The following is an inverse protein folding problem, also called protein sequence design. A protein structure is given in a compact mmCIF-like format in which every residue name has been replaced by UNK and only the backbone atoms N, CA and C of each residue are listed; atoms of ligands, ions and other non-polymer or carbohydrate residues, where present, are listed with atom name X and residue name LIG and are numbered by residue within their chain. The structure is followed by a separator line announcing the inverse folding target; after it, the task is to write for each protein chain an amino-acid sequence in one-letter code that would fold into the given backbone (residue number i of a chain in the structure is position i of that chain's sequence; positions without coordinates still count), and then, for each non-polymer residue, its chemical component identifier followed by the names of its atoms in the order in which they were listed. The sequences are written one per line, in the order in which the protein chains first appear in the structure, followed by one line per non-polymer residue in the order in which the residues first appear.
data_IF_875880594907
#
_entry.id   IF_875880594907
#
_cell.length_a   1.000
_cell.length_b   1.000
_cell.length_c   1.000
_cell.angle_alpha   90.00
_cell.angle_beta   90.00
_cell.angle_gamma   90.00
#
_symmetry.space_group_name_H-M   'P 1'
#
loop_
_entity.id
_entity.type
_entity.pdbx_description
1 polymer ?
#
# COMPACT_ATOMS: atom_id res chain seq x y z
N UNK A 1 -21.66 -4.61 0.73
CA UNK A 1 -20.61 -3.72 1.08
C UNK A 1 -19.59 -4.15 0.25
N UNK A 2 -18.78 -3.05 -0.82
CA UNK A 2 -17.58 -3.58 -1.57
C UNK A 2 -16.55 -3.55 -0.72
N UNK A 3 -15.84 -4.77 -0.53
CA UNK A 3 -14.53 -4.54 0.11
C UNK A 3 -13.61 -3.73 -0.14
N UNK A 4 -12.48 -3.04 1.05
CA UNK A 4 -11.76 -2.50 0.97
C UNK A 4 -10.29 -3.25 1.34
N UNK A 5 -9.48 -3.03 0.15
CA UNK A 5 -7.85 -2.97 0.13
C UNK A 5 -7.11 -1.89 0.55
N UNK A 6 -6.00 -2.30 2.15
CA UNK A 6 -5.44 -1.40 2.22
C UNK A 6 -4.19 -1.93 1.68
N UNK A 7 -2.76 -1.42 1.14
CA UNK A 7 -1.91 -2.23 0.35
C UNK A 7 -1.13 -1.76 1.09
N UNK A 8 -0.18 -2.40 1.46
CA UNK A 8 1.35 -2.42 2.18
C UNK A 8 2.34 -2.19 1.20
N UNK A 9 3.74 -1.62 1.78
CA UNK A 9 4.93 -1.58 0.34
C UNK A 9 4.83 -2.85 0.07
N UNK A 10 5.27 -4.09 1.24
CA UNK A 10 5.62 -5.43 0.66
C UNK A 10 4.83 -5.79 0.18
N UNK A 11 3.50 -6.12 -0.10
CA UNK A 11 2.59 -6.56 -1.28
C UNK A 11 2.91 -5.54 -2.45
N UNK A 12 2.96 -4.38 -2.41
CA UNK A 12 3.18 -3.38 -3.89
C UNK A 12 4.52 -3.92 -4.41
N UNK A 13 5.49 -4.48 -3.55
CA UNK A 13 7.13 -4.69 -4.26
C UNK A 13 6.98 -6.13 -5.01
N UNK A 14 5.70 -7.00 -4.09
CA UNK A 14 5.67 -8.95 -4.76
C UNK A 14 4.90 -8.40 -5.77
N UNK A 15 4.44 -7.18 -6.50
CA UNK A 15 3.71 -6.94 -8.18
C UNK A 15 2.08 -8.19 -8.05
N UNK A 16 2.42 -8.75 -6.84
CA UNK A 16 0.64 -9.27 -6.91
C UNK A 16 -0.38 -8.61 -7.00
N UNK A 17 -0.34 -7.41 -6.20
CA UNK A 17 -1.84 -6.52 -6.04
C UNK A 17 -3.03 -6.33 -7.41
N UNK A 18 -2.04 -6.32 -8.59
CA UNK A 18 -2.79 -6.10 -10.05
C UNK A 18 -3.40 -7.25 -9.96
N UNK A 19 -2.97 -8.19 -9.71
CA UNK A 19 -4.06 -9.37 -10.50
C UNK A 19 -4.48 -9.79 -9.25
N UNK A 20 -4.64 -9.72 -7.96
CA UNK A 20 -4.97 -9.36 -7.11
C UNK A 20 -6.67 -8.19 -7.28
N UNK A 21 -6.42 -7.32 -7.80
CA UNK A 21 -7.30 -6.33 -7.87
C UNK A 21 -8.32 -6.54 -9.04
N UNK A 22 -7.84 -7.23 -9.65
CA UNK A 22 -8.21 -8.17 -11.12
C UNK A 22 -9.27 -8.90 -10.81
N UNK A 23 -8.85 -10.01 -10.03
CA UNK A 23 -9.85 -10.98 -9.03
C UNK A 23 -10.92 -10.55 -8.30
N UNK A 24 -10.75 -9.98 -7.33
CA UNK A 24 -11.70 -9.69 -6.34
C UNK A 24 -12.23 -8.64 -6.75
N UNK A 25 -12.15 -7.40 -7.47
CA UNK A 25 -12.47 -6.52 -7.59
C UNK A 25 -13.47 -5.46 -6.74
N UNK A 26 -12.19 -5.28 -5.79
CA UNK A 26 -12.82 -4.14 -4.57
C UNK A 26 -13.11 -3.05 -4.74
N UNK A 27 -14.09 -2.93 -3.87
CA UNK A 27 -14.67 -1.29 -4.34
C UNK A 27 -13.99 0.16 -4.01
N UNK A 28 -12.96 0.06 -3.29
CA UNK A 28 -11.97 1.06 -3.00
C UNK A 28 -10.50 0.16 -2.53
N UNK A 29 -9.20 0.66 -3.13
CA UNK A 29 -8.11 0.39 -3.03
C UNK A 29 -7.45 1.40 -2.15
N UNK A 30 -6.64 1.51 -1.14
CA UNK A 30 -6.20 2.94 -0.14
C UNK A 30 -4.80 2.22 -0.03
N UNK A 31 -3.58 3.30 -0.78
CA UNK A 31 -2.58 3.25 -0.23
C UNK A 31 -1.74 4.58 0.47
N UNK A 32 -1.39 3.87 1.66
CA UNK A 32 -0.97 4.66 2.76
C UNK A 32 0.11 5.70 1.89
N UNK A 33 -0.09 7.08 2.53
CA UNK A 33 0.87 8.00 2.12
C UNK A 33 2.40 7.61 2.16
N UNK A 34 2.46 6.95 3.63
CA UNK A 34 3.71 6.39 4.23
C UNK A 34 4.83 5.44 3.04
N UNK A 35 4.16 4.49 2.75
CA UNK A 35 4.50 4.02 1.11
C UNK A 35 4.67 4.43 -0.02
N UNK A 36 4.02 5.43 -0.14
CA UNK A 36 4.04 6.22 -1.54
C UNK A 36 5.76 6.91 -1.09
N UNK A 37 6.01 7.41 0.39
CA UNK A 37 7.19 8.19 0.45
C UNK A 37 8.28 7.17 0.64
N UNK A 38 7.80 6.20 1.21
CA UNK A 38 9.08 5.47 1.19
C UNK A 38 9.64 4.47 -0.21
N UNK A 39 8.64 4.09 -0.54
CA UNK A 39 9.24 4.20 -2.43
C UNK A 39 10.16 5.20 -3.05
N UNK A 40 9.29 6.43 -3.12
CA UNK A 40 9.90 7.84 -3.16
C UNK A 40 11.14 7.80 -3.21
N UNK A 41 11.40 7.43 -1.34
CA UNK A 41 12.64 7.41 -0.96
C UNK A 41 14.01 6.31 -1.45
N UNK A 42 13.34 5.51 -1.45
CA UNK A 42 14.12 3.96 -1.61
C UNK A 42 14.61 4.67 -3.53
N UNK A 43 13.53 5.07 -4.69
CA UNK A 43 13.71 5.37 -5.82
C UNK A 43 15.08 6.21 -5.78
N UNK A 44 14.56 7.58 -5.27
CA UNK A 44 15.94 8.83 -4.58
C UNK A 44 17.02 8.47 -4.27
N UNK A 45 17.35 7.44 -3.63
CA UNK A 45 18.98 6.89 -3.13
C UNK A 45 19.19 5.57 -4.45
N UNK A 46 18.33 5.85 -5.59
CA UNK A 46 18.76 4.42 -6.87
C UNK A 46 18.30 3.23 -6.05
N UNK A 47 17.68 2.84 -5.85
CA UNK A 47 17.32 1.40 -5.27
C UNK A 47 16.31 0.80 -6.46
N UNK A 48 16.52 -0.18 -6.97
CA UNK A 48 15.56 -0.95 -7.43
C UNK A 48 14.34 -1.17 -6.85
N UNK A 49 13.93 -1.32 -6.15
CA UNK A 49 12.97 -1.66 -5.18
C UNK A 49 11.81 -0.76 -5.20
N UNK A 50 12.73 0.59 -5.20
CA UNK A 50 11.56 2.00 -4.94
C UNK A 50 11.23 2.34 -6.79
N UNK A 51 11.57 1.99 -7.40
CA UNK A 51 11.54 2.00 -9.31
C UNK A 51 10.61 1.20 -9.03
N UNK A 52 10.86 -0.24 -8.72
CA UNK A 52 9.50 -0.94 -9.05
C UNK A 52 8.79 -1.01 -8.25
N UNK A 53 8.40 -0.71 -7.26
CA UNK A 53 6.95 -0.20 -6.31
C UNK A 53 6.68 0.23 -6.83
N UNK A 54 7.02 1.94 -7.79
CA UNK A 54 6.43 2.68 -8.40
C UNK A 54 5.88 2.69 -9.21
N UNK A 55 6.52 2.19 -10.14
CA UNK A 55 5.50 1.26 -11.55
C UNK A 55 4.90 0.20 -11.22
N UNK A 56 4.69 -0.64 -10.30
CA UNK A 56 4.10 -1.35 -9.82
C UNK A 56 2.46 -0.69 -9.86
N UNK A 57 2.96 0.85 -8.26
CA UNK A 57 1.39 1.59 -8.34
C UNK A 57 0.75 2.39 -9.65
N UNK A 58 1.86 2.34 -10.91
CA UNK A 58 0.98 2.36 -11.92
C UNK A 58 0.58 1.83 -12.60
N UNK A 59 0.70 0.95 -12.45
CA UNK A 59 0.12 -0.61 -12.99
C UNK A 59 -1.34 -0.23 -12.12
N UNK A 60 -1.37 -0.96 -10.87
CA UNK A 60 -2.50 -0.98 -9.82
C UNK A 60 -3.79 0.36 -10.38
N UNK A 61 -3.18 2.14 -10.46
CA UNK A 61 -3.93 2.42 -10.75
C UNK A 61 -4.54 2.86 -12.34
N UNK A 62 -3.98 2.26 -13.38
CA UNK A 62 -4.43 1.71 -14.50
C UNK A 62 -5.48 0.56 -14.44
N UNK A 63 -5.38 -0.39 -13.51
CA UNK A 63 -6.40 -1.41 -13.49
C UNK A 63 -7.77 -0.95 -12.92
N UNK A 64 -7.22 0.05 -11.44
CA UNK A 64 -8.25 0.64 -11.00
C UNK A 64 -9.70 1.28 -11.52
N UNK A 65 -8.47 2.32 -12.32
CA UNK A 65 -9.28 3.11 -13.94
C UNK A 65 -10.16 2.36 -14.53
N UNK A 66 -9.76 0.98 -14.92
CA UNK A 66 -10.36 0.41 -15.94
C UNK A 66 -11.63 -0.70 -15.28
N UNK A 67 -11.54 -0.20 -14.21
CA UNK A 67 -12.43 -1.38 -13.59
C UNK A 67 -13.54 -0.67 -12.38
N UNK A 68 -13.46 0.80 -12.96
CA UNK A 68 -14.41 1.68 -12.09
C UNK A 68 -14.11 1.40 -10.39
N UNK A 69 -12.86 1.25 -10.04
CA UNK A 69 -12.75 1.18 -8.74
C UNK A 69 -11.74 2.13 -8.32
N UNK A 70 -12.27 2.64 -7.08
CA UNK A 70 -11.65 3.67 -6.61
C UNK A 70 -10.50 3.76 -5.85
N UNK A 71 -9.22 4.29 -6.04
CA UNK A 71 -7.94 4.56 -5.94
C UNK A 71 -7.88 5.87 -4.84
N UNK A 72 -7.56 5.61 -3.49
CA UNK A 72 -7.13 6.43 -2.78
C UNK A 72 -5.97 6.48 -2.03
N UNK A 73 -5.27 7.64 -1.98
CA UNK A 73 -3.85 8.05 -1.21
C UNK A 73 -4.21 8.22 0.38
N UNK A 74 -3.89 7.84 1.30
CA UNK A 74 -4.52 8.28 2.88
C UNK A 74 -3.63 7.16 3.71
N UNK A 75 -3.49 8.58 4.87
CA UNK A 75 -2.67 8.22 6.00
C UNK A 75 -2.07 9.27 6.46
N UNK A 76 -1.50 9.92 7.39
CA UNK A 76 -0.78 10.53 7.76
C UNK A 76 0.77 9.91 8.06
N UNK A 77 2.24 10.32 8.05
CA UNK A 77 3.15 9.96 8.26
C UNK A 77 3.06 9.43 9.94
N UNK A 78 2.86 7.95 10.10
CA UNK A 78 2.82 7.42 11.30
C UNK A 78 4.67 8.29 12.49
N UNK A 79 3.68 9.19 13.43
CA UNK A 79 4.57 9.65 14.49
C UNK A 79 5.62 8.80 14.79
N UNK A 80 6.89 9.26 15.60
CA UNK A 80 7.82 8.00 15.84
C UNK A 80 7.41 7.30 17.22
N UNK A 81 6.21 7.45 18.07
CA UNK A 81 5.21 6.97 18.88
C UNK A 81 4.76 5.81 18.18
N UNK A 82 3.72 6.27 17.22
CA UNK A 82 3.26 4.90 16.60
C UNK A 82 4.20 3.71 16.36
N UNK A 83 4.90 4.21 15.62
CA UNK A 83 6.10 3.32 15.18
C UNK A 83 6.79 2.37 16.47
N UNK A 84 7.05 3.15 17.39
CA UNK A 84 7.48 2.71 19.12
C UNK A 84 6.14 1.90 19.84
N UNK A 85 5.10 2.05 19.71
CA UNK A 85 3.88 1.58 20.08
C UNK A 85 3.67 0.57 19.45
N UNK A 86 3.95 -0.52 18.01
CA UNK A 86 4.03 -1.28 16.64
C UNK A 86 5.28 -2.40 17.08
N UNK A 87 6.35 -1.44 17.79
CA UNK A 87 7.39 -2.59 18.52
C UNK A 87 6.80 -3.60 19.92
N UNK A 88 6.25 -2.84 20.61
CA UNK A 88 6.06 -3.24 22.11
C UNK A 88 5.00 -4.59 22.19
N UNK A 89 4.78 -4.89 21.08
CA UNK A 89 4.02 -6.72 21.44
C UNK A 89 2.76 -6.12 21.82
N UNK A 90 2.34 -5.36 21.91
CA UNK A 90 0.66 -4.98 22.41
C UNK A 90 -0.40 -5.37 21.23
N UNK A 91 0.30 -6.11 20.01
CA UNK A 91 -0.52 -6.57 18.92
C UNK A 91 -1.30 -7.89 19.30
N UNK A 92 -0.85 -8.61 19.82
CA UNK A 92 -1.36 -9.69 20.58
C UNK A 92 -2.29 -9.66 21.54
N UNK A 93 -2.69 -8.32 22.36
CA UNK A 93 -3.26 -7.87 23.35
C UNK A 93 -4.61 -7.47 22.56
N UNK A 94 -4.68 -7.35 21.19
CA UNK A 94 -5.98 -6.30 20.69
C UNK A 94 -6.35 -7.54 19.58
N UNK A 95 -5.92 -8.98 19.29
CA UNK A 95 -6.68 -10.25 18.75
C UNK A 95 -7.08 -10.94 19.97
N UNK A 96 -8.32 -10.87 20.13
CA UNK A 96 -9.04 -11.14 21.01
C UNK A 96 -10.73 -11.37 20.40
#
# INVERSE_FOLDING_TARGET
MKEKFILDTSIIIDGKVPNLIRKEKPGEVIVPQVVLGELEAQASKGREEGFQGLDELKKVRKICEKQEIKLSFRGERPSIEDIRLAGSGRLDALIR
#
